data_IF_212473446304
#
_entry.id   IF_212473446304
#
_cell.length_a   1.000
_cell.length_b   1.000
_cell.length_c   1.000
_cell.angle_alpha   90.00
_cell.angle_beta   90.00
_cell.angle_gamma   90.00
#
_symmetry.space_group_name_H-M   'P 1'
#
loop_
_entity.id
_entity.type
_entity.pdbx_description
1 polymer ?
#
# COMPACT_ATOMS: atom_id res chain seq x y z
N UNK A 1 -5.38 -16.67 4.91
CA UNK A 1 -4.04 -17.46 5.30
C UNK A 1 -4.54 -18.86 5.16
N UNK A 2 -3.79 -19.74 4.36
CA UNK A 2 -3.84 -20.68 4.64
C UNK A 2 -3.52 -21.46 5.77
N UNK A 3 -4.02 -22.61 6.21
CA UNK A 3 -3.85 -23.06 7.28
C UNK A 3 -2.64 -23.03 7.99
N UNK A 4 -1.46 -23.29 7.44
CA UNK A 4 -0.14 -23.30 7.71
C UNK A 4 0.10 -21.80 8.12
N UNK A 5 -0.51 -20.94 7.52
CA UNK A 5 0.07 -19.21 8.27
C UNK A 5 -0.45 -18.73 8.96
N UNK A 6 -1.76 -19.69 9.76
CA UNK A 6 -2.29 -19.84 11.02
C UNK A 6 -1.40 -20.58 12.09
N UNK A 7 -0.55 -21.89 11.41
CA UNK A 7 -0.27 -22.56 12.54
C UNK A 7 1.27 -21.74 13.28
N UNK A 8 1.44 -20.97 12.19
CA UNK A 8 2.90 -20.11 11.88
C UNK A 8 2.93 -18.82 12.61
N UNK A 9 1.46 -18.85 12.73
CA UNK A 9 1.36 -17.23 13.82
C UNK A 9 1.20 -17.94 15.27
N UNK A 10 0.77 -19.34 15.50
CA UNK A 10 0.48 -19.83 16.62
C UNK A 10 1.86 -20.13 16.89
N UNK A 11 2.91 -20.86 16.47
CA UNK A 11 3.94 -21.66 16.45
C UNK A 11 4.90 -20.55 17.05
N UNK A 12 4.70 -19.20 16.59
CA UNK A 12 5.55 -18.49 17.54
C UNK A 12 5.16 -18.08 19.31
N UNK A 13 3.82 -18.72 19.97
CA UNK A 13 3.50 -18.57 21.01
C UNK A 13 3.98 -19.80 21.91
N UNK A 14 4.69 -19.69 22.53
CA UNK A 14 5.03 -20.93 23.26
C UNK A 14 3.73 -20.74 24.33
N UNK A 15 3.37 -19.64 25.07
CA UNK A 15 2.58 -20.22 26.45
C UNK A 15 1.08 -18.73 25.83
N UNK A 16 0.27 -18.76 26.13
CA UNK A 16 -0.61 -17.90 26.41
C UNK A 16 -1.81 -18.50 27.70
N UNK A 17 -1.33 -17.05 28.98
CA UNK A 17 -2.09 -17.57 29.91
C UNK A 17 -2.85 -16.31 30.39
N UNK A 18 -4.40 -16.26 30.86
CA UNK A 18 -4.54 -15.38 31.94
C UNK A 18 -4.20 -15.41 32.49
N UNK A 19 -3.91 -14.38 33.21
CA UNK A 19 -3.56 -14.01 34.79
C UNK A 19 -4.38 -13.87 35.72
N UNK A 20 -5.21 -13.04 34.95
CA UNK A 20 -6.61 -12.68 35.61
C UNK A 20 -7.84 -12.27 34.53
N UNK A 21 -8.36 -11.66 35.12
CA UNK A 21 -9.79 -11.30 34.23
C UNK A 21 -9.72 -9.99 33.17
N UNK A 22 -8.35 -9.68 33.06
CA UNK A 22 -7.81 -8.32 32.07
C UNK A 22 -6.48 -8.66 31.60
N UNK A 23 -5.63 -9.22 32.48
CA UNK A 23 -4.49 -9.51 31.87
C UNK A 23 -4.26 -11.09 31.36
N UNK A 24 -3.73 -11.13 30.06
CA UNK A 24 -3.12 -12.00 29.46
C UNK A 24 -1.45 -11.93 28.94
N UNK A 25 -0.78 -12.83 29.41
CA UNK A 25 0.50 -13.09 29.24
C UNK A 25 1.02 -14.05 28.19
N UNK A 26 1.32 -13.30 27.36
CA UNK A 26 2.02 -13.57 25.75
C UNK A 26 3.54 -14.18 26.30
N UNK A 27 4.11 -15.53 26.27
CA UNK A 27 5.21 -16.05 26.00
C UNK A 27 5.66 -16.26 24.22
N UNK A 28 7.11 -15.72 24.02
CA UNK A 28 7.12 -16.17 22.37
C UNK A 28 7.94 -16.69 22.59
N UNK A 29 8.43 -17.82 21.37
CA UNK A 29 9.56 -18.77 21.72
C UNK A 29 10.97 -18.08 20.77
N UNK A 30 10.60 -16.80 20.13
CA UNK A 30 11.71 -16.21 19.25
C UNK A 30 11.62 -14.69 19.97
N UNK A 31 12.80 -14.11 19.09
CA UNK A 31 13.26 -12.66 20.02
C UNK A 31 13.03 -12.01 19.44
N UNK A 32 11.87 -11.49 19.54
CA UNK A 32 10.37 -10.39 18.92
C UNK A 32 11.15 -9.25 18.43
N UNK A 33 11.42 -8.44 17.98
CA UNK A 33 11.40 -7.34 17.69
C UNK A 33 10.18 -6.11 17.65
N UNK A 34 10.20 -5.26 16.93
CA UNK A 34 9.22 -3.61 16.81
C UNK A 34 8.14 -4.44 15.99
N UNK A 35 8.48 -5.33 15.13
CA UNK A 35 7.31 -5.50 13.86
C UNK A 35 6.44 -6.48 14.42
N UNK A 36 7.65 -7.66 14.71
CA UNK A 36 6.87 -8.61 15.47
C UNK A 36 5.64 -8.07 16.51
N UNK A 37 6.22 -7.37 17.85
CA UNK A 37 5.18 -6.99 18.77
C UNK A 37 3.90 -5.94 18.15
N UNK A 38 4.68 -5.62 17.75
CA UNK A 38 3.70 -3.70 17.61
C UNK A 38 2.26 -3.84 16.94
N UNK A 39 3.08 -5.19 15.13
CA UNK A 39 2.15 -4.68 14.50
C UNK A 39 1.83 -6.58 13.96
N UNK A 40 2.02 -7.59 14.63
CA UNK A 40 1.17 -8.33 14.37
C UNK A 40 0.31 -8.70 15.57
N UNK A 41 1.12 -9.08 17.00
CA UNK A 41 0.94 -9.64 18.18
C UNK A 41 -0.33 -8.35 18.58
N UNK A 42 0.62 -7.15 19.02
CA UNK A 42 -0.49 -6.34 19.64
C UNK A 42 -1.58 -5.99 18.75
N UNK A 43 -1.70 -6.52 17.78
CA UNK A 43 -3.01 -6.11 16.47
C UNK A 43 -3.74 -7.02 16.63
N UNK A 44 -3.53 -8.16 17.42
CA UNK A 44 -4.75 -9.31 17.02
C UNK A 44 -5.82 -8.84 17.57
N UNK A 45 -7.56 -8.95 16.69
CA UNK A 45 -8.29 -9.08 17.51
C UNK A 45 -8.55 -9.86 18.48
N UNK A 46 -9.59 -9.09 19.39
CA UNK A 46 -9.92 -10.22 20.73
C UNK A 46 -11.46 -10.68 20.07
N UNK A 47 -11.99 -11.87 20.51
CA UNK A 47 -13.34 -12.20 19.68
C UNK A 47 -13.98 -12.44 21.28
N UNK A 48 -15.75 -12.24 21.44
CA UNK A 48 -15.81 -12.99 22.29
C UNK A 48 -16.40 -14.18 22.07
N UNK A 49 -15.80 -15.18 22.87
CA UNK A 49 -15.34 -16.88 22.90
C UNK A 49 -17.14 -17.12 22.76
N UNK A 50 -17.88 -16.72 23.69
CA UNK A 50 -19.22 -17.24 24.12
C UNK A 50 -20.08 -17.30 22.67
N UNK A 51 -19.84 -16.17 21.94
CA UNK A 51 -20.42 -15.94 20.28
C UNK A 51 -20.00 -16.89 19.37
N UNK A 52 -18.70 -16.83 18.81
CA UNK A 52 -17.30 -16.98 18.09
C UNK A 52 -17.43 -18.60 18.27
N UNK A 53 -16.95 -19.39 19.13
CA UNK A 53 -16.88 -20.40 19.38
C UNK A 53 -18.18 -21.46 19.01
N UNK A 54 -19.64 -20.91 19.08
CA UNK A 54 -20.38 -21.56 18.26
C UNK A 54 -20.42 -21.88 16.58
N UNK A 55 -19.86 -21.28 16.15
CA UNK A 55 -18.96 -21.35 14.37
C UNK A 55 -17.49 -22.45 14.68
N UNK A 56 -17.13 -22.36 15.58
CA UNK A 56 -15.24 -22.69 15.65
C UNK A 56 -15.23 -24.57 15.07
N UNK A 57 -16.17 -24.92 14.28
CA UNK A 57 -16.08 -26.08 14.58
C UNK A 57 -15.54 -26.61 12.92
N UNK A 58 -15.62 -25.67 12.08
CA UNK A 58 -14.80 -25.65 10.90
C UNK A 58 -13.78 -24.00 10.76
N UNK A 59 -13.07 -24.27 9.87
CA UNK A 59 -12.35 -22.58 8.86
C UNK A 59 -13.67 -22.35 8.12
N UNK A 60 -13.87 -23.42 7.11
CA UNK A 60 -15.47 -22.89 6.67
C UNK A 60 -16.76 -22.13 7.12
N UNK A 61 -17.03 -22.91 8.71
CA UNK A 61 -18.20 -22.12 9.24
C UNK A 61 -17.60 -21.04 9.52
N UNK A 62 -16.61 -20.95 10.42
CA UNK A 62 -16.11 -20.19 10.81
C UNK A 62 -15.83 -18.58 9.92
N UNK A 63 -15.49 -18.44 8.70
CA UNK A 63 -15.56 -17.91 7.43
C UNK A 63 -16.90 -17.14 6.84
N UNK A 64 -17.92 -18.62 7.06
CA UNK A 64 -19.49 -17.86 6.47
C UNK A 64 -20.15 -17.57 7.65
N UNK A 65 -19.73 -17.02 8.90
CA UNK A 65 -20.53 -17.19 10.16
C UNK A 65 -20.58 -15.46 10.21
N UNK A 66 -21.68 -15.04 10.14
CA UNK A 66 -22.77 -13.67 10.14
C UNK A 66 -22.09 -12.96 11.54
N UNK A 67 -21.33 -11.71 11.37
CA UNK A 67 -20.86 -11.11 12.76
C UNK A 67 -21.52 -10.04 13.41
N UNK A 68 -22.63 -9.96 12.66
CA UNK A 68 -23.94 -9.28 12.69
C UNK A 68 -24.50 -8.63 14.38
N UNK A 69 -24.73 -10.08 14.93
CA UNK A 69 -24.90 -10.30 16.12
C UNK A 69 -23.93 -10.22 16.99
N UNK A 70 -23.06 -10.29 16.99
CA UNK A 70 -21.91 -10.65 17.67
C UNK A 70 -21.83 -8.88 18.54
N UNK A 71 -21.11 -9.58 19.74
CA UNK A 71 -21.09 -8.34 21.12
C UNK A 71 -19.71 -7.77 20.47
N UNK A 72 -19.62 -6.58 20.70
CA UNK A 72 -18.91 -5.24 20.35
C UNK A 72 -18.22 -4.52 20.95
N UNK A 73 -17.26 -4.56 21.42
CA UNK A 73 -16.49 -3.20 21.91
C UNK A 73 -16.19 -2.45 21.14
N UNK A 74 -17.11 -1.61 20.63
CA UNK A 74 -16.81 -0.31 19.76
C UNK A 74 -17.94 1.11 20.02
N UNK A 75 -17.82 2.13 19.52
CA UNK A 75 -18.28 3.23 19.65
C UNK A 75 -19.74 2.33 18.74
N UNK A 76 -19.84 2.09 18.02
CA UNK A 76 -21.16 1.67 16.87
C UNK A 76 -21.53 0.45 17.13
N UNK A 77 -22.91 -0.20 16.87
CA UNK A 77 -22.61 -1.35 16.40
C UNK A 77 -23.60 -1.58 15.20
N UNK A 78 -23.37 -2.70 14.70
CA UNK A 78 -24.34 -3.14 13.03
C UNK A 78 -25.80 -3.00 13.43
N UNK A 79 -26.74 -2.18 12.15
CA UNK A 79 -27.63 -1.88 12.49
C UNK A 79 -28.10 -3.04 11.03
N UNK A 80 -27.99 -2.58 10.14
CA UNK A 80 -28.21 -3.41 8.51
C UNK A 80 -27.61 -3.20 7.47
N UNK A 81 -27.25 -4.56 6.76
CA UNK A 81 -26.96 -3.95 5.27
C UNK A 81 -28.35 -4.46 3.89
N UNK A 82 -27.98 -3.78 2.91
CA UNK A 82 -28.30 -3.71 1.32
C UNK A 82 -27.24 -4.09 0.25
N UNK A 83 -27.42 -5.20 0.25
CA UNK A 83 -25.54 -5.91 -0.30
C UNK A 83 -25.71 -4.72 -1.76
N UNK A 84 -24.17 -4.22 -1.42
CA UNK A 84 -24.11 -3.42 -2.94
C UNK A 84 -25.31 -2.01 -2.90
N UNK A 85 -25.51 -1.69 -1.77
CA UNK A 85 -26.32 -0.66 -1.44
C UNK A 85 -25.62 0.17 -0.75
N UNK A 86 -26.10 -0.50 0.40
CA UNK A 86 -25.73 0.71 1.86
C UNK A 86 -25.24 -0.55 3.10
N UNK A 87 -24.74 0.19 4.12
CA UNK A 87 -24.95 -0.59 5.46
C UNK A 87 -24.80 0.69 6.52
N UNK A 88 -25.41 0.24 7.97
CA UNK A 88 -25.52 1.43 8.51
C UNK A 88 -24.99 1.03 10.00
N UNK A 89 -24.60 1.37 11.21
CA UNK A 89 -24.20 1.74 12.66
C UNK A 89 -24.76 2.34 13.32
N UNK A 90 -25.39 2.19 14.54
CA UNK A 90 -25.72 2.94 15.03
C UNK A 90 -24.82 3.19 16.45
N UNK A 91 -25.23 4.26 17.15
CA UNK A 91 -23.80 4.26 18.28
C UNK A 91 -24.54 3.62 19.58
N UNK A 92 -24.02 3.37 20.38
CA UNK A 92 -24.35 2.71 21.35
C UNK A 92 -23.22 3.18 22.19
N UNK A 93 -24.21 3.92 23.72
CA UNK A 93 -22.64 4.51 24.62
C UNK A 93 -22.61 2.96 25.62
N UNK A 94 -23.43 1.57 25.63
CA UNK A 94 -22.93 0.66 26.41
C UNK A 94 -21.86 -0.30 26.11
N UNK A 95 -21.63 -0.11 24.52
CA UNK A 95 -21.03 -1.17 23.73
C UNK A 95 -19.25 -0.23 23.53
N UNK A 96 -19.52 0.92 24.36
CA UNK A 96 -18.18 1.96 24.41
C UNK A 96 -17.54 1.80 25.20
N UNK A 97 -16.23 1.53 25.57
CA UNK A 97 -15.62 1.46 26.46
C UNK A 97 -14.34 2.14 26.16
N UNK A 98 -14.36 3.17 25.24
CA UNK A 98 -13.05 3.55 25.17
C UNK A 98 -13.42 5.09 24.45
N UNK A 99 -12.50 6.54 24.81
CA UNK A 99 -12.96 7.57 24.86
C UNK A 99 -12.18 9.07 25.43
N UNK A 100 -13.16 10.33 25.70
CA UNK A 100 -12.84 10.96 26.31
C UNK A 100 -11.86 11.84 25.97
N UNK A 101 -10.80 12.86 26.91
CA UNK A 101 -9.74 13.57 26.18
C UNK A 101 -8.40 12.96 26.14
N UNK A 102 -8.33 13.10 25.31
CA UNK A 102 -6.79 12.80 24.53
C UNK A 102 -5.72 13.49 24.55
N UNK A 103 -5.09 13.69 25.08
CA UNK A 103 -3.62 15.03 25.06
C UNK A 103 -2.50 14.32 24.16
N UNK A 104 -2.16 14.92 23.00
CA UNK A 104 -0.77 14.78 22.39
C UNK A 104 -0.09 15.70 22.44
N UNK A 105 1.44 15.07 23.24
CA UNK A 105 2.24 15.97 23.15
C UNK A 105 3.49 15.63 22.27
N UNK A 106 4.34 16.21 21.90
CA UNK A 106 5.65 16.01 21.00
C UNK A 106 6.05 14.52 20.66
N UNK A 107 6.16 13.68 22.16
CA UNK A 107 6.68 12.16 22.10
C UNK A 107 5.88 11.94 23.40
N UNK A 108 4.59 12.43 23.34
CA UNK A 108 4.05 11.61 24.71
C UNK A 108 2.23 11.57 24.65
N UNK A 109 1.87 11.08 25.34
CA UNK A 109 0.23 10.97 25.45
C UNK A 109 -0.45 10.86 26.66
N UNK A 110 -1.36 11.67 27.03
CA UNK A 110 -2.36 11.21 28.05
C UNK A 110 -3.52 11.15 27.30
N UNK A 111 -4.25 10.32 28.13
CA UNK A 111 -5.73 9.37 28.33
C UNK A 111 -6.63 9.59 28.94
N UNK A 112 -7.82 10.10 29.25
CA UNK A 112 -8.36 10.58 30.46
C UNK A 112 -9.44 9.61 29.83
N UNK A 113 -10.50 9.15 30.55
CA UNK A 113 -11.60 8.78 29.86
C UNK A 113 -12.66 8.08 31.18
N UNK A 114 -13.73 8.60 31.53
CA UNK A 114 -14.69 8.11 32.11
C UNK A 114 -16.00 8.16 31.66
N UNK A 115 -16.95 6.94 31.51
CA UNK A 115 -17.94 7.00 30.57
C UNK A 115 -19.19 6.50 32.22
N UNK A 116 -18.91 6.10 32.80
CA UNK A 116 -19.52 5.11 34.07
C UNK A 116 -19.94 3.90 33.86
N UNK A 117 -19.55 3.04 32.63
CA UNK A 117 -19.70 1.83 32.32
C UNK A 117 -18.59 0.78 32.41
N UNK A 118 -17.45 1.35 32.04
CA UNK A 118 -15.94 0.77 32.30
C UNK A 118 -15.20 1.60 33.28
N UNK A 119 -14.49 0.79 34.00
CA UNK A 119 -13.70 1.56 34.76
C UNK A 119 -12.72 2.68 33.87
N UNK A 120 -12.69 3.81 35.04
CA UNK A 120 -12.19 4.75 34.00
C UNK A 120 -10.47 4.70 34.15
N UNK A 121 -10.15 5.39 32.48
CA UNK A 121 -8.79 5.45 32.30
C UNK A 121 -8.24 6.67 32.62
N UNK A 122 -7.15 6.38 33.21
CA UNK A 122 -6.20 7.58 33.09
C UNK A 122 -5.13 7.42 33.01
N UNK A 123 -4.26 7.35 31.58
CA UNK A 123 -3.04 6.57 31.59
C UNK A 123 -1.79 7.83 30.71
N UNK A 124 -0.92 7.78 30.66
CA UNK A 124 0.29 8.62 30.14
C UNK A 124 1.79 7.80 29.51
N UNK A 125 1.68 8.05 28.79
CA UNK A 125 2.73 7.34 27.81
C UNK A 125 3.85 8.52 27.14
N UNK A 126 5.08 8.19 27.31
CA UNK A 126 6.48 8.57 26.68
C UNK A 126 6.35 10.33 27.72
N UNK A 127 6.90 10.86 27.04
CA UNK A 127 7.45 12.37 27.47
C UNK A 127 6.35 13.44 27.62
N UNK A 128 5.70 13.93 28.46
CA UNK A 128 4.31 14.64 28.27
C UNK A 128 4.49 15.88 29.05
N UNK A 129 5.78 16.39 28.44
CA UNK A 129 6.27 17.68 28.91
C UNK A 129 6.02 18.41 27.55
N UNK A 130 5.91 20.41 27.94
CA UNK A 130 5.89 21.21 26.05
C UNK A 130 4.81 21.14 26.00
N UNK A 131 4.54 21.68 24.39
CA UNK A 131 3.53 22.07 24.28
C UNK A 131 2.71 20.74 23.37
N UNK A 132 1.24 21.06 23.55
CA UNK A 132 0.25 20.21 23.93
C UNK A 132 -1.06 20.24 22.79
N UNK A 133 -1.88 19.13 22.48
CA UNK A 133 -3.01 19.59 21.85
C UNK A 133 -3.99 18.43 22.64
N UNK A 134 -5.30 19.17 22.98
CA UNK A 134 -6.21 18.08 23.42
C UNK A 134 -7.07 18.09 22.40
N UNK A 135 -7.61 16.78 22.83
CA UNK A 135 -9.28 16.31 22.25
C UNK A 135 -10.30 15.83 22.68
N UNK A 136 -11.33 15.61 22.52
CA UNK A 136 -12.33 14.66 23.18
C UNK A 136 -12.59 14.08 21.98
N UNK A 137 -12.84 12.63 22.41
CA UNK A 137 -13.19 11.81 21.35
C UNK A 137 -14.56 11.79 21.60
N UNK A 138 -14.75 11.38 19.96
CA UNK A 138 -16.41 11.12 19.36
C UNK A 138 -16.75 9.45 20.04
N UNK A 139 -17.79 9.12 19.39
CA UNK A 139 -18.94 10.10 18.60
C UNK A 139 -19.65 10.84 18.47
N UNK A 140 -19.65 11.68 18.03
CA UNK A 140 -20.99 12.85 18.46
C UNK A 140 -22.31 12.99 17.37
N UNK A 141 -22.25 11.70 16.34
CA UNK A 141 -23.57 11.42 15.82
C UNK A 141 -24.01 10.02 16.10
N UNK A 142 -25.09 9.98 15.87
CA UNK A 142 -26.26 8.78 16.13
C UNK A 142 -25.78 7.68 15.12
N UNK A 143 -25.72 7.60 14.13
CA UNK A 143 -26.01 6.75 13.52
C UNK A 143 -24.84 7.11 11.99
N UNK A 144 -24.16 6.35 11.25
CA UNK A 144 -23.23 6.37 10.34
C UNK A 144 -23.96 5.53 8.97
N UNK A 145 -23.92 6.60 7.82
CA UNK A 145 -24.36 5.20 6.69
C UNK A 145 -23.24 4.98 6.07
N UNK A 146 -22.71 4.15 5.29
CA UNK A 146 -22.19 4.19 4.35
C UNK A 146 -22.95 3.92 3.12
N UNK A 147 -22.78 4.04 1.73
CA UNK A 147 -23.63 4.49 0.69
C UNK A 147 -22.54 4.16 -0.25
N UNK A 148 -22.79 2.87 -1.13
CA UNK A 148 -21.56 2.43 -1.74
C UNK A 148 -21.87 2.87 -3.85
N UNK A 149 -21.22 3.88 -4.33
CA UNK A 149 -20.79 4.26 -4.93
C UNK A 149 -20.29 3.53 -6.25
N UNK A 150 -20.68 3.37 -7.71
CA UNK A 150 -19.93 2.39 -8.62
C UNK A 150 -18.66 2.59 -8.95
N UNK A 151 -18.62 4.41 -8.71
CA UNK A 151 -17.30 5.19 -9.75
C UNK A 151 -17.46 6.11 -8.81
N UNK A 152 -16.08 7.03 -8.67
CA UNK A 152 -15.77 8.10 -8.02
C UNK A 152 -17.09 9.54 -8.32
N UNK A 153 -16.84 9.45 -9.55
CA UNK A 153 -17.72 10.50 -10.05
C UNK A 153 -19.38 10.58 -9.69
N UNK A 154 -20.01 9.29 -9.43
CA UNK A 154 -20.82 9.27 -9.05
C UNK A 154 -20.93 9.33 -7.34
N UNK A 155 -20.10 9.08 -6.47
CA UNK A 155 -20.29 9.84 -5.30
C UNK A 155 -20.08 10.83 -5.26
N UNK A 156 -18.58 11.60 -5.47
CA UNK A 156 -18.51 12.99 -5.45
C UNK A 156 -19.83 14.55 -6.37
N UNK A 157 -20.91 13.21 -7.18
CA UNK A 157 -21.62 14.11 -7.47
C UNK A 157 -22.93 14.14 -6.64
N UNK A 158 -23.03 13.02 -5.65
CA UNK A 158 -23.77 12.44 -4.08
C UNK A 158 -23.76 13.78 -3.23
N UNK A 159 -21.81 13.77 -3.25
CA UNK A 159 -21.15 14.87 -1.78
C UNK A 159 -21.93 16.75 -2.71
N UNK A 160 -21.17 16.64 -3.78
CA UNK A 160 -21.89 17.95 -4.53
C UNK A 160 -23.63 18.47 -4.15
N UNK A 161 -24.57 17.32 -4.29
CA UNK A 161 -26.04 17.81 -3.78
C UNK A 161 -26.46 17.64 -2.50
N UNK A 162 -25.34 17.34 -1.68
CA UNK A 162 -25.25 17.06 0.31
C UNK A 162 -26.56 15.54 0.00
N UNK A 163 -25.77 14.55 0.00
CA UNK A 163 -26.72 13.41 0.20
C UNK A 163 -25.67 12.15 0.93
N UNK A 164 -23.98 12.89 0.86
CA UNK A 164 -23.30 12.27 1.89
C UNK A 164 -22.30 13.40 2.25
N UNK A 165 -21.90 13.20 3.46
CA UNK A 165 -21.09 14.11 4.27
C UNK A 165 -19.80 14.27 3.97
N UNK A 166 -19.19 12.91 4.20
CA UNK A 166 -17.79 12.35 3.59
C UNK A 166 -17.91 11.46 2.49
N UNK A 167 -16.69 11.59 1.52
CA UNK A 167 -16.52 10.65 0.31
C UNK A 167 -15.22 9.54 1.04
N UNK A 168 -15.61 8.62 1.32
CA UNK A 168 -13.86 7.41 1.70
C UNK A 168 -13.53 7.15 0.50
N UNK A 169 -12.66 7.90 -0.42
CA UNK A 169 -11.88 7.15 -1.03
C UNK A 169 -10.58 7.36 -0.84
N UNK A 170 -9.31 5.99 -1.05
CA UNK A 170 -8.53 5.84 -0.81
C UNK A 170 -7.26 6.31 -1.37
N UNK A 171 -7.75 7.05 -2.91
CA UNK A 171 -7.13 7.74 -4.26
C UNK A 171 -7.09 8.75 -3.81
N UNK A 172 -8.22 9.57 -3.18
CA UNK A 172 -8.44 11.29 -2.74
C UNK A 172 -9.18 11.36 -3.86
N UNK A 173 -9.75 12.59 -3.97
CA UNK A 173 -10.61 13.56 -5.09
C UNK A 173 -9.30 13.83 -6.11
N UNK A 174 -9.45 14.07 -7.52
CA UNK A 174 -9.43 14.27 -8.82
C UNK A 174 -9.26 16.12 -8.29
N UNK A 175 -7.47 16.17 -8.66
CA UNK A 175 -7.37 17.88 -8.58
C UNK A 175 -8.04 18.65 -8.76
N UNK A 176 -8.89 18.80 -10.45
CA UNK A 176 -9.74 19.40 -10.81
C UNK A 176 -11.11 19.22 -9.90
N UNK A 177 -11.43 18.87 -9.02
CA UNK A 177 -12.33 18.65 -8.73
C UNK A 177 -12.04 19.06 -7.06
N UNK A 178 -11.32 18.54 -6.70
CA UNK A 178 -10.89 19.27 -5.57
C UNK A 178 -11.29 21.01 -5.15
N UNK A 179 -10.09 21.31 -6.45
CA UNK A 179 -10.15 22.88 -6.67
C UNK A 179 -11.90 23.55 -7.55
N UNK A 180 -12.36 22.89 -7.35
CA UNK A 180 -13.94 22.98 -7.82
C UNK A 180 -14.61 23.01 -6.39
N UNK A 181 -14.74 22.04 -5.63
CA UNK A 181 -15.16 21.76 -4.31
C UNK A 181 -14.87 22.36 -3.51
N UNK A 182 -13.66 23.23 -3.40
CA UNK A 182 -13.05 24.25 -2.08
C UNK A 182 -13.39 25.18 -2.37
N UNK A 183 -14.07 25.58 -3.30
CA UNK A 183 -15.12 27.11 -3.79
C UNK A 183 -16.69 26.78 -3.20
N UNK A 184 -16.81 25.66 -2.59
CA UNK A 184 -18.33 25.53 -2.66
C UNK A 184 -18.68 26.05 -0.76
N UNK A 185 -19.57 27.02 -0.75
CA UNK A 185 -19.74 26.63 0.73
C UNK A 185 -20.16 25.71 1.35
N UNK A 186 -19.50 25.86 2.77
CA UNK A 186 -19.92 24.43 3.35
C UNK A 186 -19.32 23.73 3.26
N UNK A 187 -18.27 23.70 2.67
CA UNK A 187 -17.25 22.50 2.01
C UNK A 187 -15.96 22.73 2.78
N UNK A 188 -15.26 21.63 3.66
CA UNK A 188 -14.01 21.94 3.79
C UNK A 188 -13.30 20.95 3.25
N UNK A 189 -12.05 21.20 2.95
CA UNK A 189 -10.72 20.33 2.46
C UNK A 189 -9.66 20.36 3.37
N UNK A 190 -8.96 19.50 3.07
CA UNK A 190 -7.49 18.76 3.51
C UNK A 190 -6.43 18.06 1.99
N UNK A 191 -5.36 18.51 2.46
CA UNK A 191 -4.30 17.89 1.64
C UNK A 191 -3.38 17.37 2.38
N UNK A 192 -3.02 15.87 2.35
CA UNK A 192 -1.97 15.51 3.11
C UNK A 192 -1.21 15.03 2.32
N UNK A 193 0.24 14.41 2.67
CA UNK A 193 1.56 13.43 2.49
C UNK A 193 0.27 11.89 2.16
N UNK A 194 0.13 11.19 1.13
CA UNK A 194 0.32 9.75 1.04
C UNK A 194 0.60 8.76 1.71
N UNK A 195 0.57 7.75 2.32
CA UNK A 195 1.09 6.57 3.04
C UNK A 195 1.19 5.46 1.73
N UNK A 196 1.51 5.44 0.63
CA UNK A 196 1.12 4.59 -0.16
C UNK A 196 2.04 4.69 -1.54
N UNK A 197 2.07 3.80 -2.22
CA UNK A 197 2.84 3.43 -3.55
C UNK A 197 2.24 3.13 -4.99
N UNK A 198 2.69 3.48 -5.23
CA UNK A 198 2.44 2.90 -7.41
C UNK A 198 3.42 2.51 -7.39
N UNK A 199 3.11 1.10 -8.38
CA UNK A 199 4.21 0.24 -8.70
C UNK A 199 4.17 -0.13 -10.07
N UNK A 200 4.88 -0.68 -10.48
CA UNK A 200 5.24 -1.80 -11.79
C UNK A 200 5.84 -2.71 -11.28
N UNK A 201 4.97 -4.08 -11.44
CA UNK A 201 6.06 -5.66 -10.83
C UNK A 201 6.19 -6.12 -11.87
N UNK A 202 7.74 -6.39 -12.11
CA UNK A 202 7.86 -7.36 -12.92
C UNK A 202 8.34 -9.08 -12.30
N UNK A 203 7.23 -10.01 -13.09
CA UNK A 203 7.34 -11.18 -12.56
C UNK A 203 8.51 -11.71 -13.06
N UNK A 204 9.53 -12.37 -11.77
CA UNK A 204 11.08 -12.23 -12.13
C UNK A 204 11.55 -14.07 -12.07
N UNK A 205 10.35 -14.92 -12.42
CA UNK A 205 10.09 -16.37 -12.09
C UNK A 205 10.15 -16.41 -13.55
N UNK A 206 9.34 -15.36 -14.78
CA UNK A 206 9.22 -15.73 -16.17
C UNK A 206 10.41 -14.72 -17.22
N UNK A 207 11.04 -14.99 -18.26
CA UNK A 207 11.25 -14.17 -19.05
C UNK A 207 10.55 -13.36 -20.04
N UNK A 208 10.79 -11.89 -19.95
CA UNK A 208 12.21 -11.48 -19.50
C UNK A 208 12.24 -10.53 -18.35
N UNK A 209 11.01 -11.17 -17.49
CA UNK A 209 11.05 -10.16 -16.03
C UNK A 209 11.82 -11.01 -15.28
N UNK A 210 12.61 -12.10 -15.58
CA UNK A 210 13.56 -12.96 -14.27
C UNK A 210 15.21 -12.32 -15.01
N UNK A 211 15.50 -11.70 -16.07
CA UNK A 211 16.52 -10.78 -15.89
C UNK A 211 16.78 -9.80 -15.32
N UNK A 212 17.75 -9.41 -14.82
CA UNK A 212 17.59 -8.40 -13.86
C UNK A 212 18.17 -6.95 -14.56
N UNK A 213 19.28 -7.38 -16.19
CA UNK A 213 19.43 -5.93 -16.63
C UNK A 213 18.26 -5.79 -17.75
N UNK A 214 17.23 -6.16 -18.12
CA UNK A 214 16.09 -6.18 -18.42
C UNK A 214 15.18 -4.98 -17.52
N UNK A 215 15.29 -5.88 -16.24
CA UNK A 215 14.04 -4.77 -15.61
C UNK A 215 14.93 -3.81 -14.86
N UNK A 216 16.43 -3.69 -15.03
CA UNK A 216 17.23 -2.35 -14.93
C UNK A 216 17.10 -1.47 -15.91
N UNK A 217 17.09 -1.94 -17.27
CA UNK A 217 16.79 -0.92 -18.64
C UNK A 217 15.61 -0.76 -19.23
N UNK A 218 14.41 -1.32 -18.04
CA UNK A 218 13.35 -0.73 -18.27
C UNK A 218 13.46 -0.02 -17.39
N UNK A 219 13.78 0.32 -15.84
CA UNK A 219 13.67 1.48 -14.99
C UNK A 219 14.47 2.58 -15.94
N UNK A 220 15.20 2.28 -16.35
CA UNK A 220 16.24 3.34 -16.75
C UNK A 220 15.26 4.44 -17.77
N UNK A 221 14.73 3.51 -18.96
CA UNK A 221 14.35 4.02 -20.10
C UNK A 221 12.63 5.29 -19.74
N UNK A 222 12.54 4.46 -18.76
CA UNK A 222 11.08 5.56 -17.97
C UNK A 222 11.26 6.19 -17.51
N UNK A 223 11.00 7.39 -18.00
CA UNK A 223 11.08 8.84 -17.49
C UNK A 223 9.76 9.05 -17.03
N UNK A 224 9.65 8.54 -15.93
CA UNK A 224 8.16 9.06 -14.86
C UNK A 224 7.87 10.27 -14.19
N UNK A 225 9.30 11.34 -14.35
CA UNK A 225 9.36 12.82 -14.25
C UNK A 225 8.56 13.37 -15.48
N UNK A 226 8.41 12.95 -16.73
CA UNK A 226 7.96 13.45 -17.36
C UNK A 226 6.52 13.70 -17.80
N UNK A 227 6.18 11.75 -17.29
CA UNK A 227 4.58 11.55 -17.16
C UNK A 227 4.22 12.47 -15.94
N UNK A 228 4.50 12.49 -14.92
CA UNK A 228 3.71 12.79 -13.72
C UNK A 228 3.99 14.56 -13.98
N UNK A 229 4.89 14.99 -13.94
CA UNK A 229 5.03 17.00 -14.25
C UNK A 229 4.16 17.04 -15.77
N UNK A 230 4.58 16.65 -16.87
CA UNK A 230 3.90 17.36 -18.13
C UNK A 230 2.32 16.23 -18.56
N UNK A 231 2.52 15.48 -18.34
CA UNK A 231 1.00 14.71 -18.62
C UNK A 231 -0.13 14.57 -17.14
N UNK A 232 0.64 14.51 -15.91
CA UNK A 232 -0.32 14.00 -15.09
C UNK A 232 -0.27 15.53 -14.29
N UNK A 233 0.37 16.50 -14.83
CA UNK A 233 0.00 17.85 -14.18
C UNK A 233 0.55 18.01 -12.80
N UNK A 234 1.64 17.14 -12.55
CA UNK A 234 2.29 17.47 -11.03
C UNK A 234 0.74 16.91 -9.85
N UNK A 235 -0.38 16.30 -10.13
CA UNK A 235 -0.86 15.44 -9.38
C UNK A 235 -0.30 14.60 -8.37
N UNK A 236 0.76 13.96 -8.72
CA UNK A 236 1.44 12.76 -7.98
C UNK A 236 2.99 13.03 -7.76
N UNK A 237 3.60 12.63 -7.06
CA UNK A 237 4.76 12.69 -6.38
C UNK A 237 5.58 11.73 -6.48
N UNK A 238 7.01 11.69 -7.54
CA UNK A 238 7.67 10.65 -7.99
C UNK A 238 8.32 9.98 -7.15
N UNK A 239 8.22 8.58 -7.18
CA UNK A 239 8.71 7.50 -5.72
C UNK A 239 9.91 7.15 -6.69
N UNK A 240 10.62 6.81 -6.16
CA UNK A 240 12.02 5.70 -6.56
C UNK A 240 11.99 4.72 -5.62
N UNK A 241 11.83 4.64 -4.44
CA UNK A 241 12.28 3.66 -3.39
C UNK A 241 10.81 2.82 -2.68
N UNK A 242 11.01 1.93 -1.71
CA UNK A 242 9.45 1.95 -1.10
C UNK A 242 9.01 2.29 0.22
N UNK A 243 9.66 3.47 0.24
CA UNK A 243 9.24 4.51 1.45
C UNK A 243 8.99 5.63 0.81
N UNK A 244 7.58 5.76 1.34
CA UNK A 244 6.86 6.99 0.91
C UNK A 244 7.73 8.67 1.38
N UNK A 245 7.83 9.46 1.13
CA UNK A 245 7.83 10.75 1.55
C UNK A 245 7.75 11.31 3.00
N UNK A 246 6.44 11.14 3.27
CA UNK A 246 5.53 10.77 4.69
C UNK A 246 6.48 10.31 6.21
N UNK A 247 7.04 9.30 5.17
CA UNK A 247 8.20 8.34 6.11
C UNK A 247 9.37 9.05 5.61
N UNK A 248 9.89 10.05 6.33
CA UNK A 248 11.08 10.76 5.78
C UNK A 248 12.55 10.17 6.33
N UNK A 249 12.27 9.37 7.37
CA UNK A 249 13.24 8.98 8.28
C UNK A 249 13.60 7.54 7.95
N UNK A 250 12.43 7.39 6.87
CA UNK A 250 12.65 5.16 6.31
C UNK A 250 13.14 5.75 4.92
N UNK A 251 13.29 7.11 4.46
CA UNK A 251 13.34 7.11 2.90
C UNK A 251 15.38 6.87 2.78
N UNK A 252 15.62 5.93 1.60
CA UNK A 252 17.16 5.06 1.57
C UNK A 252 17.26 6.67 0.22
N UNK A 253 18.27 6.62 0.19
CA UNK A 253 18.82 7.64 -0.74
C UNK A 253 19.26 6.40 -2.11
N UNK A 254 18.55 6.90 -3.21
CA UNK A 254 18.14 6.45 -4.04
C UNK A 254 19.58 6.51 -5.23
N UNK A 255 20.32 4.85 -5.28
CA UNK A 255 21.08 4.47 -5.99
C UNK A 255 21.08 3.52 -7.25
N UNK A 256 22.04 3.26 -8.04
CA UNK A 256 22.01 2.29 -8.91
C UNK A 256 21.49 2.91 -10.97
N UNK A 257 21.18 2.16 -10.94
CA UNK A 257 20.42 2.45 -12.15
C UNK A 257 19.75 3.64 -12.26
N UNK A 258 18.42 3.76 -11.14
CA UNK A 258 17.52 4.88 -11.11
C UNK A 258 18.41 6.33 -10.94
N UNK A 259 19.84 6.42 -9.81
CA UNK A 259 20.16 7.07 -9.62
C UNK A 259 21.32 7.69 -11.13
N UNK A 260 21.76 6.66 -11.31
CA UNK A 260 22.70 6.82 -12.74
C UNK A 260 21.90 7.46 -14.08
N UNK A 261 20.53 7.14 -14.19
CA UNK A 261 19.29 7.81 -15.31
C UNK A 261 18.72 8.46 -15.11
N UNK A 262 18.93 9.44 -14.16
CA UNK A 262 18.03 10.33 -13.82
C UNK A 262 18.37 11.51 -14.09
N UNK A 263 17.45 12.65 -14.46
CA UNK A 263 17.82 13.83 -15.51
C UNK A 263 18.46 13.75 -16.54
N UNK A 264 18.88 12.67 -17.02
CA UNK A 264 18.89 11.72 -18.86
C UNK A 264 17.67 12.46 -19.13
N UNK A 265 18.02 13.11 -20.52
CA UNK A 265 17.21 13.21 -21.89
C UNK A 265 16.64 11.61 -22.46
N UNK A 266 15.52 12.18 -23.00
CA UNK A 266 15.02 10.66 -23.78
C UNK A 266 15.76 9.95 -24.53
N UNK A 267 16.84 10.57 -25.64
CA UNK A 267 17.81 9.78 -26.16
C UNK A 267 18.78 9.20 -25.22
N UNK A 268 19.42 9.96 -24.38
CA UNK A 268 20.51 9.60 -23.32
C UNK A 268 19.50 8.28 -22.69
N UNK A 269 18.26 8.31 -22.31
CA UNK A 269 18.08 7.24 -21.34
C UNK A 269 17.69 5.74 -22.15
N UNK A 270 17.53 6.04 -23.48
CA UNK A 270 17.60 5.31 -24.52
C UNK A 270 18.28 4.35 -24.58
N UNK A 271 19.33 5.39 -24.90
CA UNK A 271 21.23 4.65 -25.05
C UNK A 271 21.72 4.01 -23.60
N UNK A 272 21.50 4.47 -22.99
CA UNK A 272 21.71 3.55 -21.68
C UNK A 272 21.06 2.71 -21.24
N UNK A 273 19.91 2.60 -21.91
CA UNK A 273 19.06 1.28 -21.52
C UNK A 273 19.06 0.34 -22.03
N UNK A 274 19.56 0.66 -23.99
CA UNK A 274 20.56 -0.21 -24.40
C UNK A 274 21.73 -0.60 -24.37
N UNK A 275 22.56 0.13 -23.65
CA UNK A 275 24.05 -0.34 -23.04
C UNK A 275 23.98 -1.30 -21.53
N UNK A 276 23.09 -1.17 -20.99
CA UNK A 276 22.57 -2.36 -19.68
C UNK A 276 22.21 -3.08 -20.83
N UNK A 277 21.26 -3.12 -21.52
CA UNK A 277 20.57 -4.74 -22.36
C UNK A 277 22.26 -5.53 -22.59
N UNK A 278 23.24 -4.42 -23.51
CA UNK A 278 24.35 -5.34 -23.68
C UNK A 278 25.35 -5.86 -22.88
N UNK A 279 25.62 -5.27 -21.57
CA UNK A 279 26.61 -5.21 -20.55
C UNK A 279 25.17 -6.46 -20.06
N UNK A 280 24.23 -6.95 -19.75
CA UNK A 280 23.75 -8.24 -19.20
C UNK A 280 23.54 -8.84 -20.37
N UNK A 281 24.06 -9.19 -21.43
CA UNK A 281 24.79 -10.29 -22.23
C UNK A 281 23.32 -10.17 -23.57
N UNK A 282 22.73 -9.58 -23.54
CA UNK A 282 21.57 -9.44 -24.58
C UNK A 282 21.82 -9.00 -25.65
N UNK A 283 21.45 -9.19 -26.99
CA UNK A 283 22.10 -9.12 -28.52
C UNK A 283 20.59 -8.65 -29.33
N UNK A 284 21.05 -7.99 -30.29
CA UNK A 284 20.20 -7.87 -31.44
C UNK A 284 20.90 -8.02 -32.79
N UNK A 285 20.06 -7.92 -33.77
CA UNK A 285 20.29 -7.78 -35.39
C UNK A 285 20.54 -6.66 -35.67
N UNK A 286 19.98 -5.31 -35.10
CA UNK A 286 19.80 -4.63 -34.91
C UNK A 286 19.73 -3.74 -33.97
N UNK A 287 20.59 -2.82 -33.16
CA UNK A 287 20.03 -1.91 -31.60
C UNK A 287 19.14 -1.10 -32.26
N UNK A 288 18.80 -0.37 -33.66
CA UNK A 288 18.30 0.99 -34.07
C UNK A 288 19.12 1.92 -33.57
N UNK A 289 18.12 2.82 -33.46
CA UNK A 289 18.92 4.72 -33.05
C UNK A 289 17.68 5.13 -32.18
N UNK A 290 17.89 6.14 -31.00
CA UNK A 290 17.20 7.79 -31.10
C UNK A 290 17.11 8.66 -32.12
N UNK A 291 16.22 9.64 -32.59
CA UNK A 291 16.97 10.94 -33.68
C UNK A 291 17.01 11.63 -32.55
N UNK A 292 17.04 11.95 -31.19
CA UNK A 292 16.72 12.83 -30.46
C UNK A 292 15.38 13.41 -30.01
N UNK A 293 15.37 14.57 -29.02
CA UNK A 293 14.42 15.27 -28.93
C UNK A 293 13.20 14.71 -28.26
N UNK A 294 12.47 15.31 -28.76
CA UNK A 294 10.97 14.57 -28.20
C UNK A 294 10.31 13.10 -29.18
N UNK A 295 11.09 13.14 -30.29
CA UNK A 295 10.93 11.65 -31.55
C UNK A 295 11.05 10.55 -30.53
N UNK A 296 10.18 9.77 -31.58
CA UNK A 296 10.38 8.13 -30.41
C UNK A 296 11.40 7.51 -31.41
N UNK A 297 12.28 6.32 -30.71
CA UNK A 297 13.69 5.69 -31.00
C UNK A 297 12.95 4.91 -32.32
N UNK A 298 14.26 4.41 -32.89
CA UNK A 298 13.94 3.45 -34.09
C UNK A 298 14.31 1.99 -33.28
N UNK A 299 13.39 1.31 -32.76
CA UNK A 299 13.36 0.05 -31.89
C UNK A 299 14.69 -0.74 -32.29
N UNK A 300 15.22 -1.45 -31.38
CA UNK A 300 16.10 -2.73 -32.12
C UNK A 300 15.40 -3.90 -32.39
N UNK A 301 15.87 -4.88 -33.47
CA UNK A 301 15.41 -5.57 -34.31
C UNK A 301 16.25 -7.18 -33.63
N UNK A 302 15.52 -8.19 -33.66
CA UNK A 302 16.03 -9.55 -33.36
C UNK A 302 16.69 -9.79 -32.18
N UNK A 303 16.11 -8.85 -31.17
CA UNK A 303 16.35 -9.01 -29.59
C UNK A 303 16.31 -10.35 -29.35
N UNK A 304 17.94 -10.95 -28.69
CA UNK A 304 17.58 -12.05 -28.02
C UNK A 304 18.25 -11.97 -26.65
N UNK A 305 17.46 -12.90 -25.60
CA UNK A 305 18.20 -12.69 -24.23
C UNK A 305 19.56 -13.55 -23.86
N UNK A 306 20.30 -13.42 -22.81
CA UNK A 306 21.49 -14.01 -22.58
C UNK A 306 21.64 -15.34 -22.93
N UNK A 307 21.45 -16.15 -23.38
CA UNK A 307 21.25 -17.15 -23.93
C UNK A 307 20.85 -18.01 -24.87
N UNK A 308 20.25 -16.84 -25.31
CA UNK A 308 19.79 -16.74 -26.79
C UNK A 308 17.82 -17.03 -26.83
N UNK A 309 17.31 -16.70 -26.07
CA UNK A 309 15.95 -16.55 -26.12
C UNK A 309 15.43 -15.72 -27.14
N UNK A 310 14.39 -15.59 -27.31
CA UNK A 310 13.78 -14.71 -27.81
C UNK A 310 12.39 -14.42 -26.76
N UNK A 311 12.13 -13.05 -26.44
CA UNK A 311 11.44 -12.42 -25.80
C UNK A 311 9.93 -12.92 -26.63
N UNK A 312 9.13 -12.81 -25.86
CA UNK A 312 7.65 -13.28 -26.28
C UNK A 312 7.31 -12.33 -27.01
N UNK A 313 6.18 -12.55 -27.58
CA UNK A 313 5.34 -11.60 -28.47
C UNK A 313 4.10 -11.66 -27.73
N UNK A 314 3.40 -10.10 -27.69
CA UNK A 314 2.23 -10.08 -27.27
C UNK A 314 1.94 -10.51 -25.22
N UNK A 315 3.30 -9.50 -25.14
CA UNK A 315 3.43 -9.38 -23.49
C UNK A 315 2.44 -8.52 -22.93
N UNK A 316 1.80 -8.40 -22.03
CA UNK A 316 0.85 -7.90 -21.08
C UNK A 316 0.98 -6.82 -19.87
N UNK A 317 1.48 -5.69 -19.93
CA UNK A 317 1.16 -4.79 -19.00
C UNK A 317 -0.02 -4.52 -18.57
N UNK A 318 -0.46 -5.35 -17.44
CA UNK A 318 -1.80 -5.03 -16.65
C UNK A 318 -2.14 -3.86 -15.90
N UNK A 319 -2.96 -3.11 -16.03
CA UNK A 319 -3.00 -1.81 -15.15
C UNK A 319 -4.56 -1.42 -14.99
N UNK A 320 -4.68 -0.68 -13.82
CA UNK A 320 -6.20 -0.41 -13.71
C UNK A 320 -6.73 0.29 -14.92
N UNK A 321 -7.91 0.24 -15.16
CA UNK A 321 -9.02 1.24 -15.92
C UNK A 321 -8.86 2.35 -15.63
N UNK A 322 -8.72 3.48 -16.62
CA UNK A 322 -8.90 5.12 -16.46
C UNK A 322 -10.21 5.32 -15.75
N UNK A 323 -11.35 4.53 -15.79
CA UNK A 323 -12.39 5.02 -14.60
C UNK A 323 -12.12 4.80 -12.77
N UNK A 324 -11.26 4.03 -13.04
CA UNK A 324 -10.77 3.86 -11.56
C UNK A 324 -9.72 4.71 -11.08
N UNK A 325 -8.52 4.23 -11.90
CA UNK A 325 -7.22 5.03 -11.46
C UNK A 325 -6.57 5.61 -13.07
N UNK A 326 -7.06 6.89 -13.56
CA UNK A 326 -6.66 7.54 -14.54
C UNK A 326 -4.98 7.56 -14.73
N UNK A 327 -4.43 8.22 -13.23
CA UNK A 327 -2.68 7.90 -13.26
C UNK A 327 -2.05 6.87 -13.87
N UNK A 328 -2.43 5.89 -13.37
CA UNK A 328 -1.68 4.17 -13.21
C UNK A 328 -2.12 4.16 -14.60
N UNK A 329 -3.63 4.19 -15.08
CA UNK A 329 -4.03 3.62 -16.69
C UNK A 329 -3.07 4.71 -17.41
N UNK A 330 -2.87 5.89 -17.54
CA UNK A 330 -2.06 6.76 -18.26
C UNK A 330 -0.29 6.02 -18.35
N UNK A 331 0.12 5.90 -17.12
CA UNK A 331 1.37 5.82 -16.63
C UNK A 331 1.88 3.78 -17.22
N UNK A 332 0.93 3.53 -17.69
CA UNK A 332 0.97 2.07 -18.31
C UNK A 332 0.72 2.32 -19.73
N UNK A 333 0.49 2.68 -20.47
CA UNK A 333 0.26 3.26 -21.77
C UNK A 333 2.11 4.04 -22.16
N UNK A 334 2.36 4.86 -21.14
CA UNK A 334 3.89 5.08 -21.36
C UNK A 334 4.82 4.15 -21.46
N UNK A 335 4.89 3.30 -20.16
CA UNK A 335 5.55 2.31 -19.82
C UNK A 335 5.60 1.13 -21.02
N UNK A 336 4.86 0.87 -21.46
CA UNK A 336 4.73 -0.09 -22.66
C UNK A 336 5.03 0.94 -24.07
N UNK A 337 4.91 1.66 -24.28
CA UNK A 337 5.77 2.26 -25.38
C UNK A 337 7.13 2.42 -24.92
N UNK A 338 7.56 2.87 -24.16
CA UNK A 338 9.17 2.31 -23.56
C UNK A 338 9.61 1.43 -23.90
N UNK A 339 9.16 0.31 -23.49
CA UNK A 339 9.59 -0.99 -23.50
C UNK A 339 9.87 -1.43 -24.90
N UNK A 340 8.47 -1.17 -25.84
CA UNK A 340 8.62 -1.63 -27.30
C UNK A 340 9.62 -0.24 -28.05
N UNK A 341 10.24 0.57 -27.69
CA UNK A 341 11.54 1.29 -27.80
C UNK A 341 12.49 0.32 -27.77
N UNK A 342 12.55 0.00 -26.72
CA UNK A 342 13.75 -1.53 -26.92
C UNK A 342 13.34 -2.83 -27.51
N UNK A 343 12.38 -2.89 -28.40
CA UNK A 343 12.57 -3.85 -29.15
C UNK A 343 11.38 -5.19 -28.23
N UNK A 344 10.96 -4.79 -27.18
CA UNK A 344 10.07 -5.71 -26.51
C UNK A 344 8.58 -5.90 -26.89
N UNK A 345 7.89 -6.72 -27.42
CA UNK A 345 6.49 -6.50 -27.82
C UNK A 345 5.66 -6.20 -26.29
N UNK A 346 5.78 -5.10 -26.05
CA UNK A 346 4.45 -5.03 -25.01
C UNK A 346 3.55 -4.13 -25.33
N UNK A 347 2.24 -4.67 -24.66
CA UNK A 347 0.57 -4.14 -24.68
C UNK A 347 0.24 -3.87 -23.30
N UNK A 348 0.21 -2.18 -23.08
CA UNK A 348 -0.93 -2.35 -21.94
C UNK A 348 -2.08 -2.37 -21.67
N UNK A 349 -2.85 -3.00 -20.70
CA UNK A 349 -4.26 -4.18 -20.84
C UNK A 349 -4.55 -3.30 -19.41
N UNK A 350 -5.27 -1.63 -19.68
CA UNK A 350 -6.00 -1.00 -18.82
C UNK A 350 -7.55 -1.87 -18.33
N UNK A 351 -7.76 -2.29 -17.65
CA UNK A 351 -9.10 -3.50 -16.72
C UNK A 351 -9.50 -3.17 -15.51
N UNK A 352 -10.31 -4.19 -15.39
CA UNK A 352 -11.32 -4.32 -13.15
C UNK A 352 -9.84 -4.32 -12.46
N UNK A 353 -9.83 -4.04 -11.52
CA UNK A 353 -8.81 -3.98 -10.64
C UNK A 353 -8.81 -5.14 -9.89
N UNK A 354 -10.35 -6.23 -9.77
CA UNK A 354 -10.05 -6.97 -8.78
C UNK A 354 -10.01 -8.25 -10.05
N UNK A 355 -10.01 -7.98 -11.52
CA UNK A 355 -9.46 -9.03 -12.66
C UNK A 355 -7.72 -8.84 -12.54
N UNK A 356 -7.05 -7.79 -12.22
CA UNK A 356 -5.66 -8.19 -11.56
C UNK A 356 -5.42 -9.00 -10.46
N UNK A 357 -5.84 -8.42 -9.65
CA UNK A 357 -5.72 -9.05 -8.38
C UNK A 357 -6.07 -10.66 -8.58
N UNK A 358 -7.43 -10.81 -9.10
CA UNK A 358 -6.84 -12.53 -9.58
C UNK A 358 -6.43 -12.66 -10.16
N UNK A 359 -5.48 -12.21 -11.21
CA UNK A 359 -4.42 -12.80 -11.84
C UNK A 359 -3.15 -12.73 -11.37
N UNK A 360 -2.86 -12.20 -10.03
CA UNK A 360 -1.30 -11.91 -9.75
C UNK A 360 -1.97 -12.48 -8.39
N UNK A 361 -2.63 -12.49 -7.86
CA UNK A 361 -2.63 -12.97 -6.17
C UNK A 361 -2.97 -14.24 -5.77
N UNK A 362 -3.54 -14.81 -7.19
CA UNK A 362 -3.62 -16.70 -7.04
C UNK A 362 -2.80 -17.55 -7.44
N UNK A 363 -2.29 -18.30 -6.53
CA UNK A 363 -1.19 -18.93 -6.49
C UNK A 363 -0.93 -19.81 -7.88
N UNK A 364 -1.93 -20.16 -8.36
CA UNK A 364 -2.16 -20.92 -9.79
C UNK A 364 -1.86 -20.18 -10.67
N UNK A 365 -2.02 -18.78 -10.41
CA UNK A 365 -1.76 -17.78 -11.58
C UNK A 365 -0.09 -17.25 -11.75
N UNK A 366 0.84 -17.92 -10.60
CA UNK A 366 2.06 -16.75 -10.65
C UNK A 366 2.96 -16.49 -11.15
N UNK A 367 2.51 -17.38 -12.56
CA UNK A 367 4.07 -17.43 -13.32
C UNK A 367 2.91 -17.48 -14.88
N UNK A 368 1.63 -16.87 -14.84
CA UNK A 368 0.96 -16.50 -16.22
C UNK A 368 0.51 -15.16 -16.18
N UNK A 369 1.78 -14.57 -15.74
CA UNK A 369 1.88 -12.92 -15.93
C UNK A 369 3.13 -12.61 -16.43
N UNK A 370 3.22 -11.11 -16.89
CA UNK A 370 4.55 -10.12 -17.44
C UNK A 370 4.98 -9.18 -16.34
N UNK A 371 3.94 -7.96 -16.50
CA UNK A 371 3.96 -7.22 -15.71
C UNK A 371 2.04 -6.80 -15.56
N UNK A 372 2.43 -5.90 -13.87
CA UNK A 372 1.39 -5.26 -13.80
C UNK A 372 1.40 -4.32 -12.91
N UNK A 373 0.25 -2.83 -13.17
CA UNK A 373 0.81 -2.33 -12.24
C UNK A 373 -0.54 -2.33 -11.15
N UNK A 374 -0.17 -1.93 -9.43
CA UNK A 374 -1.06 -1.72 -8.65
C UNK A 374 -0.70 -0.62 -7.69
N UNK A 375 -0.55 -0.42 -6.70
CA UNK A 375 -0.34 0.13 -5.54
C UNK A 375 -0.99 -0.46 -4.15
N UNK A 376 -0.24 -0.20 -2.97
CA UNK A 376 -0.61 -0.25 -2.19
C UNK A 376 -0.89 0.80 -0.90
N UNK A 377 -1.29 0.80 0.03
CA UNK A 377 -0.81 1.67 1.15
C UNK A 377 -0.20 0.91 2.10
N UNK A 378 0.44 1.97 3.13
CA UNK A 378 1.28 1.35 4.18
C UNK A 378 1.00 1.51 5.30
N UNK A 379 1.83 0.90 6.10
CA UNK A 379 1.63 1.00 7.74
C UNK A 379 2.27 2.06 8.05
N UNK A 380 2.18 2.75 9.33
CA UNK A 380 3.05 3.59 9.76
C UNK A 380 4.51 3.45 10.10
N UNK A 381 4.22 1.71 10.55
CA UNK A 381 5.75 1.25 10.41
C UNK A 381 6.02 0.53 9.20
N UNK A 382 6.82 0.95 8.42
CA UNK A 382 7.33 0.11 7.13
C UNK A 382 7.78 -0.90 7.43
N UNK A 383 7.02 -2.50 7.52
CA UNK A 383 7.38 -3.96 7.55
C UNK A 383 7.15 -4.44 6.32
N UNK A 384 6.65 -3.92 4.97
CA UNK A 384 6.14 -4.24 3.98
C UNK A 384 7.04 -4.52 3.18
N UNK A 385 8.38 -4.38 3.23
CA UNK A 385 9.57 -5.14 2.65
C UNK A 385 9.64 -6.40 2.86
N UNK A 386 9.12 -7.17 3.78
CA UNK A 386 9.14 -8.74 3.98
C UNK A 386 7.87 -9.31 3.45
N UNK A 387 7.07 -8.71 3.85
CA UNK A 387 5.74 -8.66 2.95
C UNK A 387 5.57 -9.25 1.27
N UNK A 388 6.15 -8.10 0.83
CA UNK A 388 6.27 -7.76 -0.80
C UNK A 388 7.37 -8.53 -1.25
N UNK A 389 8.77 -9.20 -0.83
CA UNK A 389 9.75 -9.27 -1.23
C UNK A 389 10.53 -10.87 -0.64
N UNK A 390 9.90 -11.29 0.79
CA UNK A 390 10.76 -11.48 1.41
C UNK A 390 10.58 -13.62 0.67
N UNK A 391 11.75 -14.13 -0.12
CA UNK A 391 11.02 -15.31 -0.31
C UNK A 391 10.79 -16.22 -0.03
N UNK A 392 10.50 -16.45 1.25
CA UNK A 392 8.86 -17.34 1.90
C UNK A 392 7.71 -16.62 2.03
N UNK A 393 7.48 -15.58 1.27
CA UNK A 393 6.39 -14.70 1.01
C UNK A 393 6.04 -14.82 -0.07
N UNK A 394 6.44 -15.74 -1.35
CA UNK A 394 6.08 -15.99 -2.34
C UNK A 394 4.51 -16.40 -3.00
N UNK A 395 4.24 -15.67 -3.28
CA UNK A 395 2.98 -16.18 -3.97
C UNK A 395 2.21 -17.18 -4.54
N UNK A 396 3.35 -17.76 -5.32
CA UNK A 396 2.92 -19.04 -5.34
C UNK A 396 2.34 -19.94 -4.51
N UNK A 397 3.26 -20.07 -3.55
CA UNK A 397 3.02 -20.40 -1.75
C UNK A 397 2.01 -19.59 -1.40
N UNK A 398 1.23 -19.07 -1.86
CA UNK A 398 -0.25 -18.52 -1.47
C UNK A 398 0.50 -16.95 -0.37
N UNK A 399 1.37 -16.36 -0.50
CA UNK A 399 2.06 -14.74 -0.19
C UNK A 399 1.92 -13.89 -0.90
N UNK A 400 2.15 -12.29 -0.39
CA UNK A 400 2.10 -11.12 -1.16
C UNK A 400 3.59 -11.04 -2.18
N UNK A 401 4.39 -12.10 -2.00
CA UNK A 401 6.10 -11.22 -2.77
C UNK A 401 5.38 -11.69 -4.22
N UNK A 402 4.28 -11.00 -4.89
CA UNK A 402 3.79 -11.24 -6.22
C UNK A 402 5.11 -11.41 -7.31
N UNK A 403 6.02 -10.60 -7.23
CA UNK A 403 7.20 -10.75 -8.12
C UNK A 403 7.97 -12.08 -8.65
N UNK A 404 7.98 -13.23 -7.27
CA UNK A 404 8.63 -14.06 -7.06
C UNK A 404 9.94 -13.67 -6.62
N UNK A 405 10.57 -12.70 -6.24
CA UNK A 405 11.85 -12.32 -5.73
C UNK A 405 12.35 -13.23 -4.56
N UNK A 406 13.85 -13.63 -4.75
CA UNK A 406 14.44 -14.60 -3.98
C UNK A 406 15.88 -13.97 -4.06
N UNK A 407 16.15 -13.32 -2.85
CA UNK A 407 17.81 -13.15 -2.43
C UNK A 407 17.81 -13.33 -1.14
N UNK A 408 19.02 -13.78 -0.82
CA UNK A 408 19.18 -14.63 0.75
C UNK A 408 20.09 -13.47 1.23
N UNK A 409 20.31 -12.55 1.12
CA UNK A 409 20.87 -11.35 1.81
C UNK A 409 19.62 -10.47 2.25
N UNK A 410 18.54 -9.97 1.08
CA UNK A 410 17.35 -9.64 1.88
C UNK A 410 17.11 -10.17 2.49
N UNK A 411 16.62 -11.78 2.40
CA UNK A 411 15.90 -12.87 3.66
C UNK A 411 16.38 -12.67 4.99
N UNK A 412 17.97 -12.38 5.02
CA UNK A 412 19.07 -12.31 5.92
C UNK A 412 18.69 -10.87 7.16
N UNK A 413 18.27 -9.75 6.05
CA UNK A 413 18.67 -8.30 6.52
C UNK A 413 16.59 -8.46 7.20
N UNK A 414 15.92 -8.90 6.52
CA UNK A 414 14.57 -8.80 6.83
C UNK A 414 14.43 -10.01 8.36
N UNK A 415 15.07 -10.45 8.63
CA UNK A 415 15.24 -11.60 9.74
C UNK A 415 15.63 -11.10 10.93
N UNK A 416 16.96 -9.65 10.80
CA UNK A 416 17.68 -8.96 11.88
C UNK A 416 16.71 -7.74 11.86
N UNK A 417 15.82 -7.54 10.84
CA UNK A 417 14.60 -6.50 10.96
C UNK A 417 13.54 -6.55 12.33
N UNK A 418 13.05 -7.87 11.94
CA UNK A 418 11.84 -8.26 13.16
C UNK A 418 12.60 -8.53 14.16
N UNK A 419 13.48 -8.46 14.46
CA UNK A 419 14.64 -8.43 15.73
C UNK A 419 15.18 -7.12 16.56
N UNK A 420 15.04 -6.00 15.46
CA UNK A 420 15.38 -4.53 15.97
C UNK A 420 14.28 -4.57 16.75
N UNK A 421 14.74 -4.15 18.25
CA UNK A 421 14.30 -3.04 19.19
C UNK A 421 14.16 -1.71 19.23
N UNK A 422 14.71 -1.06 18.36
CA UNK A 422 14.91 0.46 18.18
C UNK A 422 14.46 1.14 17.06
N UNK A 423 13.58 2.00 16.72
CA UNK A 423 13.39 2.67 15.55
C UNK A 423 14.31 2.59 14.79
N UNK A 424 15.97 3.32 15.49
CA UNK A 424 16.74 3.63 14.44
C UNK A 424 17.68 2.04 14.11
N UNK A 425 17.60 1.15 14.65
CA UNK A 425 18.14 -0.24 13.84
C UNK A 425 17.33 -0.16 12.88
N UNK A 426 15.85 -0.55 12.85
CA UNK A 426 15.31 -0.89 11.62
C UNK A 426 14.83 0.43 10.70
N UNK A 427 15.34 1.28 11.01
CA UNK A 427 15.59 2.49 9.61
C UNK A 427 16.72 1.76 8.96
N UNK A 428 17.81 1.91 9.61
CA UNK A 428 19.44 1.28 9.58
C UNK A 428 19.13 -0.03 8.46
N UNK A 429 18.47 -1.29 8.56
CA UNK A 429 18.12 -2.07 8.54
C UNK A 429 17.34 -2.09 7.41
N UNK A 430 15.94 -1.30 7.18
CA UNK A 430 15.44 -1.16 6.00
C UNK A 430 15.92 -0.48 5.05
N UNK A 431 16.62 0.50 5.20
CA UNK A 431 17.66 1.10 4.14
C UNK A 431 18.65 0.20 3.15
N UNK A 432 18.82 -0.90 3.97
CA UNK A 432 19.99 -2.06 3.39
C UNK A 432 19.27 -2.82 2.20
N UNK A 433 18.23 -2.97 2.72
CA UNK A 433 16.96 -3.81 2.05
C UNK A 433 16.80 -2.80 0.91
N UNK A 434 15.83 -1.90 0.66
CA UNK A 434 15.74 -1.39 -0.27
C UNK A 434 17.24 -0.50 -1.06
N UNK A 435 18.45 -0.57 -0.45
CA UNK A 435 19.47 -0.40 -1.62
C UNK A 435 19.63 -2.03 -2.44
N UNK A 436 19.30 -3.24 -2.08
CA UNK A 436 19.30 -4.42 -2.43
C UNK A 436 17.94 -4.03 -3.71
N UNK A 437 16.92 -4.06 -3.29
CA UNK A 437 15.91 -3.75 -4.22
C UNK A 437 15.69 -2.50 -5.56
N UNK A 438 16.75 -1.09 -5.19
CA UNK A 438 17.20 -0.67 -6.57
C UNK A 438 18.09 -0.89 -6.97
N UNK A 439 18.60 -2.46 -7.01
CA UNK A 439 19.78 -3.25 -7.88
C UNK A 439 18.57 -4.13 -8.10
N UNK A 440 18.02 -5.01 -7.62
CA UNK A 440 17.55 -6.19 -8.64
C UNK A 440 16.15 -5.48 -9.06
N UNK A 441 15.63 -4.44 -8.63
CA UNK A 441 14.31 -3.88 -9.36
C UNK A 441 13.10 -4.84 -9.62
N UNK A 442 12.66 -5.80 -8.66
CA UNK A 442 11.63 -6.34 -8.54
C UNK A 442 10.51 -5.50 -8.82
N UNK A 443 10.27 -4.22 -8.20
CA UNK A 443 9.29 -3.61 -8.70
C UNK A 443 10.03 -2.21 -9.23
N UNK A 444 9.24 -1.42 -10.00
CA UNK A 444 9.97 -0.22 -10.46
C UNK A 444 8.79 0.70 -9.44
N UNK A 445 8.91 0.92 -8.90
CA UNK A 445 8.13 1.99 -8.08
C UNK A 445 8.44 3.24 -8.65
N UNK A 446 6.68 4.18 -9.18
CA UNK A 446 6.74 5.35 -10.04
C UNK A 446 6.37 6.13 -9.22
N UNK A 447 5.13 6.44 -8.20
CA UNK A 447 4.76 7.65 -7.92
C UNK A 447 3.91 7.46 -6.52
N UNK A 448 4.34 8.42 -5.36
CA UNK A 448 3.03 8.84 -4.69
C UNK A 448 1.84 9.74 -5.17
N UNK A 449 0.81 9.24 -4.27
CA UNK A 449 -0.39 10.65 -4.44
C UNK A 449 -1.03 11.21 -3.43
N UNK A 450 -0.49 12.51 -3.54
CA UNK A 450 -1.20 13.37 -1.95
C UNK A 450 -2.80 12.46 -1.74
N UNK A 451 -3.15 12.70 -0.47
CA UNK A 451 -4.80 12.30 -0.21
C UNK A 451 -5.08 13.76 0.01
N UNK A 452 -5.86 14.18 -1.26
CA UNK A 452 -6.55 15.17 -1.63
C UNK A 452 -8.17 14.80 -1.00
N UNK A 453 -8.67 15.16 0.09
CA UNK A 453 -10.08 15.22 0.82
C UNK A 453 -11.04 15.98 1.22
N UNK A 454 -12.32 16.23 0.85
CA UNK A 454 -13.09 16.85 0.97
C UNK A 454 -14.63 16.70 1.86
N UNK A 455 -14.64 17.58 2.95
CA UNK A 455 -15.88 16.73 3.73
C UNK A 455 -16.48 18.20 4.25
N UNK A 456 -18.17 17.75 4.56
CA UNK A 456 -19.13 19.13 4.74
C UNK A 456 -18.69 20.02 5.97
N UNK A 457 -18.84 20.94 6.46
CA UNK A 457 -18.30 21.51 7.65
C UNK A 457 -19.24 21.32 8.72
N UNK A 458 -20.49 20.35 8.34
CA UNK A 458 -21.42 19.82 9.69
C UNK A 458 -20.15 18.86 10.45
N UNK A 459 -19.73 18.39 9.81
CA UNK A 459 -18.47 17.33 10.25
C UNK A 459 -17.39 17.68 10.49
N UNK A 460 -17.09 17.31 11.64
CA UNK A 460 -15.26 17.89 12.32
C UNK A 460 -14.89 17.07 12.47
N UNK A 461 -13.00 17.04 12.42
CA UNK A 461 -12.24 15.67 12.38
C UNK A 461 -11.19 16.28 13.59
N UNK A 462 -10.54 15.75 15.01
CA UNK A 462 -9.86 16.59 15.72
C UNK A 462 -8.60 17.31 14.92
N UNK A 463 -8.00 16.47 13.96
CA UNK A 463 -6.67 16.36 13.09
C UNK A 463 -6.96 15.50 12.08
N UNK A 464 -6.20 15.73 10.89
CA UNK A 464 -5.85 14.90 10.02
C UNK A 464 -4.50 14.25 10.50
N UNK A 465 -4.51 12.85 10.09
CA UNK A 465 -3.16 12.24 10.27
C UNK A 465 -2.15 12.23 9.00
N UNK A 466 -1.09 12.27 8.91
CA UNK A 466 0.13 13.02 7.89
C UNK A 466 -0.08 11.83 7.16
N UNK A 467 0.29 10.29 7.41
CA UNK A 467 -0.06 9.42 6.66
C UNK A 467 -1.09 8.88 5.54
N UNK A 468 -2.32 9.15 5.86
CA UNK A 468 -3.75 8.79 5.64
C UNK A 468 -4.29 9.71 5.45
N UNK A 469 -4.58 10.97 5.87
CA UNK A 469 -5.25 12.31 5.65
C UNK A 469 -6.55 11.76 6.58
N UNK A 470 -7.87 12.13 6.32
CA UNK A 470 -8.99 12.32 7.67
C UNK A 470 -9.20 10.66 7.47
N UNK A 471 -9.01 9.65 6.58
CA UNK A 471 -9.76 8.40 6.63
C UNK A 471 -8.68 7.69 7.65
N UNK A 472 -7.32 8.04 7.81
CA UNK A 472 -6.52 7.75 8.79
C UNK A 472 -6.83 7.83 10.61
N UNK A 473 -7.85 9.04 10.26
CA UNK A 473 -8.40 9.51 11.75
C UNK A 473 -9.43 8.35 12.44
N UNK A 474 -10.08 7.91 11.59
CA UNK A 474 -11.39 6.95 12.10
C UNK A 474 -11.29 5.57 11.33
N UNK A 475 -10.07 4.97 11.25
CA UNK A 475 -9.83 3.59 10.74
C UNK A 475 -8.82 3.13 11.50
N UNK A 476 -8.31 3.27 13.03
CA UNK A 476 -7.96 2.77 13.97
C UNK A 476 -8.45 1.62 14.50
#
# INVERSE_FOLDING_TARGET
GTDESAEDYVAGIASLVAVDDYTVEITLNFDAGLSAWQYRIAQAPFLNETYWSQFATSREDLLAASGADAPVASAFVYDKVEQGAFYTWNYDPNTMWFGGDTTIYKSGTVVEWDNGVAPAISQSFGDTSGDSFTYTSGPYVGTVEFTLYGDQDAAYLAFQNGEVDFVLNPLGVKRNLFDQLSRVPGVETTANLGNGMRYMAFNTRVFPGSNKAFRQAVACISDKEFVLNNVLQGVAVNMDGQMPEALTAWVAPVTGVLADCAGLSAEERWGKSVEILQAGGWTASDWGSHPGGADRAVAPTGVKGPNGETPPSDMLLYAPGAGYDPLRSTMSLFIADWMQQLGFDVTARPTGFSVIVDKVFTPENCEDWYFYMLGWGLSAFPDHPEAFFASYNDTCEGGYNTPGFNNAEFDALVGEFNKAKTVAEAIALSQQMEAILFEEMPYLVLFNVPTLEVYRNNVSFPFTDVLDGLTGTGGG
#
